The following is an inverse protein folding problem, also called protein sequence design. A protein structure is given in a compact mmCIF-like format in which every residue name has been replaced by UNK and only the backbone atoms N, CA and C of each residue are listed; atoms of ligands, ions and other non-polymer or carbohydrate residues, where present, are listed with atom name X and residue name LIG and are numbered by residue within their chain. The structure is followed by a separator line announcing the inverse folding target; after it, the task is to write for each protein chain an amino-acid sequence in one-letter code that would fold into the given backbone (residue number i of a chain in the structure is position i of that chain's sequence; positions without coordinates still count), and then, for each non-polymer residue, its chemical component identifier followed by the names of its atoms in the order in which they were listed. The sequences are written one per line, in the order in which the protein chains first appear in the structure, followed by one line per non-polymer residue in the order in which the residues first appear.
data_IF_470828012729
#
_entry.id   IF_470828012729
#
_cell.length_a   1.000
_cell.length_b   1.000
_cell.length_c   1.000
_cell.angle_alpha   90.00
_cell.angle_beta   90.00
_cell.angle_gamma   90.00
#
_symmetry.space_group_name_H-M   'P 1'
#
loop_
_entity.id
_entity.type
_entity.pdbx_description
1 polymer ?
#
# COMPACT_ATOMS: atom_id res chain seq x y z
N UNK A 1 17.11 37.84 -42.04
CA UNK A 1 17.24 36.85 -42.46
C UNK A 1 18.28 35.67 -42.06
N UNK A 2 16.50 34.59 -40.95
CA UNK A 2 16.88 33.58 -40.73
C UNK A 2 15.72 32.43 -40.93
N UNK A 3 16.54 31.66 -41.37
CA UNK A 3 15.25 30.69 -41.88
C UNK A 3 14.58 30.05 -40.72
N UNK A 4 13.17 30.39 -40.83
CA UNK A 4 12.30 28.92 -39.65
C UNK A 4 12.18 27.79 -40.29
N UNK A 5 13.07 26.87 -39.37
CA UNK A 5 13.12 25.29 -39.96
C UNK A 5 11.81 24.64 -39.49
N UNK A 6 10.96 24.84 -39.73
CA UNK A 6 9.73 23.93 -39.46
C UNK A 6 10.27 22.79 -38.88
N UNK A 7 10.26 22.20 -38.08
CA UNK A 7 10.80 20.80 -37.62
C UNK A 7 9.28 19.75 -37.96
N UNK A 8 9.30 19.30 -39.09
CA UNK A 8 8.56 17.76 -39.73
C UNK A 8 9.22 16.89 -39.04
N UNK A 9 8.71 15.92 -38.60
CA UNK A 9 9.15 14.49 -38.24
C UNK A 9 10.00 14.12 -39.53
N UNK A 10 11.28 13.92 -39.14
CA UNK A 10 11.97 13.37 -40.78
C UNK A 10 12.04 11.84 -40.42
N UNK A 11 11.94 11.06 -41.66
CA UNK A 11 10.86 9.80 -41.74
C UNK A 11 12.00 8.94 -41.70
N UNK A 12 11.74 7.63 -40.54
CA UNK A 12 12.49 6.98 -40.24
C UNK A 12 12.29 6.30 -41.47
N UNK A 13 13.32 5.91 -42.93
CA UNK A 13 13.81 5.28 -43.71
C UNK A 13 14.36 4.14 -43.16
N UNK A 14 13.99 2.87 -43.55
CA UNK A 14 14.87 1.21 -43.20
C UNK A 14 15.81 1.03 -44.56
N UNK A 15 16.85 1.15 -43.90
CA UNK A 15 17.77 0.78 -44.45
C UNK A 15 17.99 -0.39 -45.69
N UNK A 16 17.27 -0.57 -46.53
CA UNK A 16 17.09 -1.89 -47.28
C UNK A 16 16.42 -3.15 -47.85
N UNK A 17 15.39 -2.63 -47.16
CA UNK A 17 14.14 -3.69 -47.22
C UNK A 17 12.75 -2.61 -47.02
N UNK A 18 12.48 -2.70 -48.12
CA UNK A 18 11.23 -1.39 -48.35
C UNK A 18 11.04 -0.47 -47.98
N UNK A 19 10.94 0.67 -48.17
CA UNK A 19 10.61 2.15 -48.04
C UNK A 19 9.01 1.87 -47.28
N UNK A 20 8.69 1.21 -46.38
CA UNK A 20 7.27 1.33 -45.99
C UNK A 20 7.29 2.21 -44.22
N UNK A 21 6.82 3.18 -44.38
CA UNK A 21 7.03 3.61 -42.90
C UNK A 21 6.36 3.09 -42.02
N UNK A 22 6.98 2.40 -41.64
CA UNK A 22 6.80 1.14 -40.69
C UNK A 22 5.75 2.31 -39.38
N UNK A 23 4.85 1.86 -38.62
CA UNK A 23 4.74 2.44 -36.79
C UNK A 23 5.65 1.84 -36.35
N UNK A 24 6.10 2.45 -34.83
CA UNK A 24 6.58 1.85 -33.86
C UNK A 24 6.24 0.19 -33.61
N UNK A 25 5.60 -0.08 -33.19
CA UNK A 25 4.86 -1.08 -32.95
C UNK A 25 5.20 -2.52 -34.20
N UNK A 26 5.21 -2.12 -34.88
CA UNK A 26 5.52 -2.70 -36.83
C UNK A 26 6.86 -2.72 -36.96
N UNK A 27 8.02 -1.99 -36.79
CA UNK A 27 9.24 -1.74 -36.24
C UNK A 27 9.92 -2.72 -35.01
N UNK A 28 9.24 -2.45 -33.66
CA UNK A 28 9.27 -3.07 -32.90
C UNK A 28 9.26 -4.65 -33.07
N UNK A 29 8.15 -5.34 -34.04
CA UNK A 29 8.26 -6.84 -34.00
C UNK A 29 9.29 -7.30 -35.06
N UNK A 30 9.87 -6.42 -36.35
CA UNK A 30 10.71 -6.89 -36.82
C UNK A 30 11.96 -6.65 -36.15
N UNK A 31 12.57 -5.71 -35.58
CA UNK A 31 13.48 -5.67 -35.04
C UNK A 31 13.75 -7.20 -33.89
N UNK A 32 12.79 -7.33 -32.98
CA UNK A 32 12.96 -8.76 -32.32
C UNK A 32 12.97 -9.92 -33.09
N UNK A 33 12.41 -10.25 -34.55
CA UNK A 33 12.81 -11.26 -35.39
C UNK A 33 13.96 -11.04 -35.69
N UNK A 34 14.87 -9.81 -36.01
CA UNK A 34 15.97 -9.83 -36.82
C UNK A 34 16.67 -8.51 -36.32
N UNK A 35 17.23 -9.03 -35.06
CA UNK A 35 17.82 -7.75 -34.32
C UNK A 35 18.88 -7.31 -35.34
N UNK A 36 20.23 -8.01 -35.63
CA UNK A 36 21.29 -7.42 -36.91
C UNK A 36 21.09 -7.25 -37.86
N UNK A 37 19.74 -6.98 -38.60
CA UNK A 37 19.06 -6.08 -40.04
C UNK A 37 18.22 -5.26 -39.34
N UNK A 38 18.36 -4.32 -38.50
CA UNK A 38 17.66 -2.94 -38.11
C UNK A 38 18.53 -2.29 -36.46
N UNK A 39 19.76 -2.58 -36.80
CA UNK A 39 20.80 -1.74 -35.72
C UNK A 39 20.94 -0.22 -36.20
N UNK A 40 21.13 0.11 -37.32
CA UNK A 40 20.71 1.53 -37.91
C UNK A 40 19.45 2.25 -37.58
N UNK A 41 18.60 1.60 -37.74
CA UNK A 41 17.02 1.86 -37.04
C UNK A 41 16.89 2.62 -35.71
N UNK A 42 17.51 1.54 -34.83
CA UNK A 42 17.91 1.31 -33.12
C UNK A 42 18.36 2.91 -33.17
N UNK A 43 20.06 3.25 -34.22
CA UNK A 43 20.62 4.04 -33.53
C UNK A 43 19.93 5.42 -33.81
N UNK A 44 19.11 5.28 -34.87
CA UNK A 44 18.45 6.43 -35.20
C UNK A 44 17.28 6.49 -34.14
N UNK A 45 16.64 5.72 -33.85
CA UNK A 45 15.54 5.82 -32.19
C UNK A 45 16.18 6.17 -31.37
N UNK A 46 17.58 5.73 -31.12
CA UNK A 46 18.24 6.10 -29.84
C UNK A 46 18.79 7.42 -29.62
N UNK A 47 19.30 7.90 -30.66
CA UNK A 47 19.87 9.29 -31.28
C UNK A 47 18.51 10.39 -30.67
N UNK A 48 16.99 9.94 -31.18
CA UNK A 48 16.08 10.74 -31.52
C UNK A 48 15.57 10.87 -29.78
N UNK A 49 15.97 9.51 -29.14
CA UNK A 49 15.41 9.76 -27.50
C UNK A 49 16.49 10.40 -26.87
N UNK A 50 17.75 10.31 -26.83
CA UNK A 50 18.51 11.10 -26.08
C UNK A 50 18.20 12.57 -26.43
N UNK A 51 18.04 13.03 -27.50
CA UNK A 51 18.07 14.48 -27.95
C UNK A 51 16.57 14.93 -27.67
N UNK A 52 15.72 14.21 -27.75
CA UNK A 52 14.39 14.45 -26.98
C UNK A 52 14.64 14.79 -25.77
N UNK A 53 15.09 13.84 -24.45
CA UNK A 53 15.51 13.73 -23.14
C UNK A 53 16.27 15.13 -22.86
N UNK A 54 17.14 15.35 -23.68
CA UNK A 54 18.47 16.31 -23.49
C UNK A 54 17.39 17.78 -23.18
N UNK A 55 16.74 17.61 -24.56
CA UNK A 55 15.83 19.10 -24.12
C UNK A 55 15.26 19.52 -23.46
N UNK A 56 14.06 18.31 -22.75
CA UNK A 56 13.57 18.00 -21.62
C UNK A 56 14.56 18.38 -20.30
N UNK A 57 15.88 18.19 -20.01
CA UNK A 57 16.36 18.35 -19.26
C UNK A 57 16.83 19.62 -19.04
N UNK A 58 17.10 20.41 -20.04
CA UNK A 58 17.53 22.18 -20.68
C UNK A 58 16.32 22.74 -20.08
N UNK A 59 15.05 22.47 -20.29
CA UNK A 59 13.57 23.17 -20.24
C UNK A 59 13.69 23.18 -18.36
N UNK A 60 13.89 21.88 -18.27
CA UNK A 60 13.71 21.86 -16.53
C UNK A 60 14.39 23.15 -16.05
N UNK A 61 15.95 23.12 -16.49
CA UNK A 61 16.88 23.57 -15.86
C UNK A 61 17.15 24.88 -15.97
N UNK A 62 16.46 25.55 -16.92
CA UNK A 62 16.46 26.54 -17.10
C UNK A 62 14.79 27.35 -16.65
N UNK A 63 14.32 26.54 -16.01
CA UNK A 63 12.62 26.84 -14.92
C UNK A 63 12.18 27.76 -16.04
N UNK A 64 11.85 27.19 -17.30
CA UNK A 64 11.14 27.48 -18.21
C UNK A 64 9.61 26.85 -18.45
N UNK A 65 9.18 27.59 -17.39
CA UNK A 65 7.58 27.11 -16.89
C UNK A 65 6.73 27.67 -17.99
N UNK A 66 6.72 28.46 -18.72
CA UNK A 66 5.97 29.47 -19.58
C UNK A 66 5.33 29.20 -20.59
N UNK A 67 3.84 29.02 -21.04
CA UNK A 67 3.14 28.15 -21.72
C UNK A 67 2.95 28.21 -23.25
N UNK A 68 4.36 28.22 -23.32
CA UNK A 68 4.80 27.68 -25.07
C UNK A 68 6.43 27.09 -25.13
N UNK A 69 6.79 26.38 -24.17
CA UNK A 69 8.22 25.75 -23.81
C UNK A 69 7.59 24.24 -24.57
N UNK A 70 8.65 23.56 -25.34
CA UNK A 70 8.70 22.28 -25.86
C UNK A 70 8.25 21.13 -25.11
N UNK A 71 8.49 21.68 -24.23
CA UNK A 71 8.03 20.94 -22.58
C UNK A 71 6.52 20.68 -22.21
N UNK A 72 6.10 21.56 -22.60
CA UNK A 72 4.45 21.87 -22.40
C UNK A 72 3.71 21.16 -23.84
N UNK A 73 4.44 20.81 -24.78
CA UNK A 73 3.51 20.40 -26.36
C UNK A 73 3.91 19.02 -25.90
N UNK A 74 2.01 18.96 -26.10
CA UNK A 74 1.63 17.23 -25.46
C UNK A 74 2.32 15.81 -26.78
N UNK A 75 2.29 16.78 -28.02
CA UNK A 75 2.74 15.72 -28.71
C UNK A 75 4.47 15.17 -29.11
N UNK A 76 5.43 16.58 -28.06
CA UNK A 76 6.90 16.08 -27.81
C UNK A 76 7.23 15.29 -26.90
N UNK A 77 6.19 15.49 -25.68
CA UNK A 77 6.23 14.62 -24.61
C UNK A 77 5.57 13.28 -24.78
N UNK A 78 4.54 13.16 -25.98
CA UNK A 78 4.29 11.46 -26.53
C UNK A 78 5.07 11.05 -27.27
N UNK A 79 6.14 11.64 -27.74
CA UNK A 79 7.38 11.17 -28.58
C UNK A 79 8.21 10.24 -27.76
N UNK A 80 8.42 11.32 -26.75
CA UNK A 80 9.65 11.17 -26.09
C UNK A 80 9.18 9.73 -25.41
N UNK A 81 7.86 9.60 -24.57
CA UNK A 81 7.16 8.41 -23.99
C UNK A 81 7.11 6.90 -25.12
N UNK A 82 6.43 7.20 -26.26
CA UNK A 82 6.60 6.04 -27.20
C UNK A 82 7.68 5.95 -27.45
N UNK A 83 9.13 6.31 -27.83
CA UNK A 83 10.25 5.92 -27.75
C UNK A 83 10.88 5.40 -26.05
N UNK A 84 10.81 5.76 -25.19
CA UNK A 84 11.02 5.17 -24.06
C UNK A 84 10.64 3.88 -24.01
N UNK A 85 8.89 3.67 -24.26
CA UNK A 85 8.29 2.31 -24.11
C UNK A 85 9.26 1.73 -25.44
N UNK A 86 9.18 2.01 -26.91
CA UNK A 86 9.63 1.04 -27.54
C UNK A 86 11.38 0.66 -26.81
N UNK A 87 12.64 1.71 -26.43
CA UNK A 87 13.64 1.05 -26.84
C UNK A 87 13.62 0.04 -25.33
N UNK A 88 12.60 -0.07 -24.21
CA UNK A 88 12.70 -0.52 -23.04
C UNK A 88 12.11 -1.72 -23.90
N UNK A 89 11.24 -2.11 -24.80
CA UNK A 89 10.72 -3.36 -25.19
C UNK A 89 12.28 -4.03 -25.96
N UNK A 90 12.94 -3.27 -27.04
CA UNK A 90 13.69 -3.73 -27.98
C UNK A 90 15.43 -3.89 -27.18
N UNK A 91 15.14 -3.70 -25.68
CA UNK A 91 16.83 -3.55 -25.07
C UNK A 91 17.12 -4.97 -24.57
N UNK A 92 16.05 -6.25 -24.41
CA UNK A 92 16.64 -7.47 -24.36
C UNK A 92 17.54 -7.96 -25.43
N UNK A 93 16.74 -7.41 -26.65
CA UNK A 93 17.56 -7.70 -28.18
C UNK A 93 19.27 -7.25 -28.23
N UNK A 94 19.28 -6.14 -27.61
CA UNK A 94 20.38 -5.36 -27.85
C UNK A 94 20.92 -4.88 -26.63
N UNK A 95 21.74 -5.37 -26.17
CA UNK A 95 22.25 -5.73 -24.86
C UNK A 95 23.91 -4.86 -24.75
N UNK A 96 24.49 -4.45 -25.81
CA UNK A 96 25.44 -3.76 -26.09
C UNK A 96 25.35 -2.75 -26.24
N UNK A 97 24.00 -2.30 -27.60
CA UNK A 97 23.85 -1.09 -27.60
C UNK A 97 23.16 -0.11 -26.93
N UNK A 98 22.39 -0.63 -25.71
CA UNK A 98 21.31 -0.24 -24.78
C UNK A 98 21.51 -0.35 -23.69
N UNK A 99 23.02 -0.62 -23.28
CA UNK A 99 24.01 -0.96 -21.77
C UNK A 99 23.33 0.26 -21.26
N UNK A 100 22.98 1.82 -21.09
CA UNK A 100 23.24 2.72 -20.27
C UNK A 100 21.57 3.17 -20.50
N UNK A 101 20.93 2.70 -21.30
CA UNK A 101 19.65 3.73 -21.67
C UNK A 101 18.77 3.31 -20.15
N UNK A 102 18.54 2.13 -19.84
CA UNK A 102 17.99 1.57 -18.47
C UNK A 102 18.55 2.53 -17.25
N UNK A 103 19.77 2.88 -17.04
CA UNK A 103 19.99 3.60 -15.94
C UNK A 103 19.65 5.25 -16.43
N UNK A 104 20.22 5.65 -17.71
CA UNK A 104 19.48 6.91 -17.81
C UNK A 104 18.23 7.78 -17.78
N UNK A 105 17.28 6.43 -18.18
CA UNK A 105 15.53 6.47 -18.29
C UNK A 105 15.31 6.69 -16.23
N UNK A 106 16.42 5.78 -16.02
CA UNK A 106 15.70 5.91 -13.97
C UNK A 106 16.17 7.29 -13.73
N UNK A 107 17.60 7.61 -14.38
CA UNK A 107 18.20 8.95 -13.52
C UNK A 107 17.51 10.46 -13.88
N UNK A 108 16.66 10.22 -15.39
CA UNK A 108 15.82 11.46 -15.85
C UNK A 108 14.43 11.34 -14.70
N UNK A 109 13.59 9.81 -14.70
CA UNK A 109 12.89 10.06 -13.85
C UNK A 109 13.25 10.31 -12.39
N UNK A 110 14.32 10.26 -11.82
CA UNK A 110 14.60 11.08 -10.49
C UNK A 110 15.10 12.27 -10.62
N UNK A 111 15.61 12.98 -11.20
CA UNK A 111 15.98 14.19 -11.46
C UNK A 111 14.42 15.24 -11.95
N UNK A 112 13.65 14.84 -13.11
CA UNK A 112 12.63 15.71 -13.52
C UNK A 112 11.01 15.15 -13.19
N UNK A 113 11.32 14.15 -12.49
CA UNK A 113 9.56 13.55 -12.16
C UNK A 113 8.86 15.02 -11.69
N UNK A 114 9.19 15.73 -10.88
CA UNK A 114 8.33 17.35 -10.68
C UNK A 114 7.86 18.02 -11.73
N UNK A 115 8.55 18.06 -12.70
CA UNK A 115 8.22 18.90 -13.30
C UNK A 115 7.64 18.44 -15.27
N UNK A 116 8.03 16.70 -15.06
CA UNK A 116 7.62 16.37 -16.31
C UNK A 116 5.90 16.46 -16.75
N UNK A 117 5.40 16.24 -17.54
CA UNK A 117 3.50 15.77 -17.52
C UNK A 117 3.72 14.62 -17.57
N UNK A 118 2.39 15.12 -16.42
CA UNK A 118 1.61 13.77 -16.22
C UNK A 118 1.70 11.88 -17.00
N UNK A 119 1.43 12.57 -18.12
CA UNK A 119 1.17 11.49 -19.45
C UNK A 119 3.03 11.08 -19.80
N UNK A 120 3.91 11.66 -19.67
CA UNK A 120 5.30 11.13 -19.84
C UNK A 120 5.74 10.35 -18.68
N UNK A 121 5.75 11.31 -17.54
CA UNK A 121 5.87 10.60 -16.09
C UNK A 121 5.58 9.20 -16.05
N UNK A 122 3.68 8.98 -16.96
CA UNK A 122 3.33 7.57 -16.27
C UNK A 122 4.36 6.87 -16.94
N UNK A 123 3.93 6.77 -18.67
CA UNK A 123 5.25 5.96 -19.11
C UNK A 123 6.32 5.62 -19.21
N UNK A 124 7.39 6.58 -18.98
CA UNK A 124 8.70 6.52 -18.20
C UNK A 124 8.37 5.48 -17.70
N UNK A 125 7.91 5.80 -16.85
CA UNK A 125 7.60 4.68 -15.24
C UNK A 125 7.41 3.32 -15.53
N UNK A 126 6.46 3.33 -16.30
CA UNK A 126 5.69 1.86 -17.58
C UNK A 126 7.34 1.05 -18.11
N UNK A 127 7.77 2.18 -18.47
CA UNK A 127 9.32 1.70 -19.24
C UNK A 127 10.29 1.14 -18.08
N UNK A 128 10.27 1.82 -17.10
CA UNK A 128 11.40 1.34 -16.16
C UNK A 128 10.33 0.04 -15.48
N UNK A 129 9.66 0.39 -15.16
CA UNK A 129 8.83 -1.60 -14.68
C UNK A 129 8.97 -2.08 -15.51
N UNK A 130 9.16 -2.20 -16.78
CA UNK A 130 9.31 -2.99 -18.08
C UNK A 130 10.65 -3.62 -17.52
N UNK A 131 11.80 -2.67 -17.74
CA UNK A 131 12.95 -3.28 -17.54
C UNK A 131 13.65 -4.16 -16.12
N UNK A 132 12.40 -3.64 -14.94
CA UNK A 132 13.05 -4.29 -13.60
C UNK A 132 12.36 -5.96 -14.00
N UNK A 133 10.76 -5.58 -14.96
CA UNK A 133 10.20 -6.88 -15.20
C UNK A 133 11.31 -8.38 -15.27
N UNK A 134 11.89 -7.60 -16.41
CA UNK A 134 12.72 -8.18 -17.54
C UNK A 134 14.37 -8.92 -16.71
N UNK A 135 14.39 -8.13 -15.39
CA UNK A 135 15.61 -7.92 -14.64
C UNK A 135 16.67 -7.89 -15.16
N UNK A 136 16.58 -6.67 -16.24
CA UNK A 136 17.61 -5.44 -16.45
C UNK A 136 18.44 -5.13 -15.83
N UNK A 137 17.06 -4.26 -14.49
CA UNK A 137 17.52 -3.39 -13.71
C UNK A 137 17.23 -3.66 -12.40
N UNK A 138 17.46 -3.75 -11.29
CA UNK A 138 17.50 -4.49 -9.68
C UNK A 138 16.19 -3.67 -9.59
N UNK A 139 15.40 -4.04 -8.33
CA UNK A 139 14.75 -3.23 -7.82
C UNK A 139 14.89 -2.66 -6.77
N UNK A 140 16.17 -3.03 -6.10
CA UNK A 140 16.89 -2.44 -5.63
C UNK A 140 17.73 -1.41 -6.12
N UNK A 141 18.11 -1.18 -6.55
CA UNK A 141 18.56 0.22 -7.59
C UNK A 141 17.55 1.34 -7.73
N UNK A 142 16.04 0.54 -7.89
CA UNK A 142 14.83 1.56 -8.23
C UNK A 142 13.92 1.78 -7.19
N UNK A 143 14.31 0.83 -6.21
CA UNK A 143 13.02 1.30 -4.82
C UNK A 143 12.75 2.61 -4.39
N UNK A 144 14.10 3.32 -4.15
CA UNK A 144 14.04 4.58 -3.58
C UNK A 144 13.29 5.87 -5.11
N UNK A 145 13.71 5.62 -5.59
CA UNK A 145 12.81 6.47 -7.21
C UNK A 145 10.97 5.93 -6.87
N UNK A 146 10.65 4.29 -7.34
CA UNK A 146 9.29 4.14 -7.15
C UNK A 146 8.90 4.72 -5.61
N UNK A 147 9.35 5.09 -4.72
CA UNK A 147 8.76 5.40 -3.35
C UNK A 147 8.85 7.14 -3.40
N UNK A 148 9.51 7.72 -4.11
CA UNK A 148 9.61 9.29 -4.35
C UNK A 148 8.56 9.26 -5.53
N UNK A 149 8.13 8.67 -6.84
CA UNK A 149 7.27 8.79 -7.46
C UNK A 149 5.69 8.62 -6.55
N UNK A 150 6.13 8.06 -5.47
CA UNK A 150 4.20 7.30 -5.11
C UNK A 150 4.25 8.95 -4.17
N UNK A 151 5.01 10.08 -4.05
CA UNK A 151 4.85 11.36 -3.21
C UNK A 151 4.29 12.53 -4.26
N UNK A 152 3.91 12.24 -5.34
CA UNK A 152 3.41 13.07 -6.46
C UNK A 152 2.19 12.69 -6.25
N UNK A 153 1.05 14.36 -6.80
CA UNK A 153 0.35 14.31 -6.79
C UNK A 153 -0.77 13.84 -8.11
N UNK A 154 -0.39 12.56 -8.48
CA UNK A 154 -0.90 11.88 -9.79
C UNK A 154 -1.09 10.63 -9.37
N UNK A 155 -2.73 10.26 -9.03
CA UNK A 155 -3.22 9.25 -7.95
C UNK A 155 -2.87 8.06 -9.24
N UNK A 156 -2.92 7.98 -10.30
CA UNK A 156 -2.87 6.83 -11.38
C UNK A 156 -1.29 6.41 -11.71
N UNK A 157 -0.02 7.28 -11.40
CA UNK A 157 1.28 7.41 -10.90
C UNK A 157 1.66 6.45 -10.15
N UNK A 158 0.68 6.92 -8.59
CA UNK A 158 0.87 6.43 -7.69
C UNK A 158 1.01 5.05 -6.82
N UNK A 159 -0.70 4.98 -7.57
CA UNK A 159 -0.90 3.56 -7.93
C UNK A 159 -0.17 2.33 -8.39
N UNK A 160 0.39 2.72 -9.43
CA UNK A 160 1.37 2.01 -10.49
C UNK A 160 2.55 2.07 -9.77
N UNK A 161 3.09 3.09 -8.95
CA UNK A 161 4.30 2.29 -8.34
C UNK A 161 4.45 1.73 -7.49
N UNK A 162 3.04 1.66 -6.61
CA UNK A 162 2.87 1.13 -5.24
C UNK A 162 2.69 -0.22 -5.59
N UNK A 163 1.79 -0.43 -6.58
CA UNK A 163 1.32 -1.75 -7.36
C UNK A 163 3.09 -2.67 -7.40
N UNK A 164 3.90 -1.92 -8.33
CA UNK A 164 4.74 -2.19 -8.50
C UNK A 164 5.73 -2.97 -7.80
N UNK A 165 6.27 -2.16 -6.63
CA UNK A 165 6.95 -2.28 -5.69
C UNK A 165 6.45 -3.52 -4.71
N UNK A 166 4.99 -3.53 -4.23
CA UNK A 166 4.51 -5.14 -3.65
C UNK A 166 4.33 -5.95 -4.04
N UNK A 167 4.34 -6.09 -5.93
CA UNK A 167 4.18 -7.03 -6.58
C UNK A 167 5.40 -7.47 -7.12
N UNK A 168 6.42 -6.85 -7.27
CA UNK A 168 7.94 -7.48 -7.53
C UNK A 168 8.80 -7.53 -6.16
N UNK A 169 8.34 -7.51 -4.99
CA UNK A 169 8.96 -7.73 -3.56
C UNK A 169 8.34 -8.74 -3.55
N UNK A 170 6.81 -9.88 -3.57
CA UNK A 170 6.16 -10.42 -3.33
C UNK A 170 6.73 -12.13 -4.67
N UNK A 171 6.53 -11.37 -6.35
CA UNK A 171 7.09 -11.88 -6.89
C UNK A 171 8.66 -12.54 -6.58
N UNK A 172 9.54 -11.96 -5.95
CA UNK A 172 10.50 -12.51 -5.71
C UNK A 172 10.56 -13.24 -4.11
N UNK A 173 9.75 -12.99 -3.59
CA UNK A 173 9.41 -14.32 -2.11
C UNK A 173 8.81 -15.37 -2.41
N UNK A 174 8.24 -15.46 -3.81
CA UNK A 174 7.43 -16.19 -4.60
C UNK A 174 7.21 -17.87 -4.34
N UNK A 175 8.81 -18.43 -4.34
CA UNK A 175 9.15 -19.54 -4.14
C UNK A 175 10.19 -19.72 -2.85
N UNK A 176 10.87 -18.57 -2.64
CA UNK A 176 11.73 -18.75 -1.36
C UNK A 176 12.19 -17.63 -0.85
N UNK A 177 12.30 -17.35 0.59
CA UNK A 177 12.64 -15.83 1.08
C UNK A 177 14.04 -15.30 0.69
N UNK A 178 14.00 -14.06 -0.05
CA UNK A 178 15.46 -13.61 -0.20
C UNK A 178 15.77 -13.21 0.56
N UNK A 179 16.21 -13.40 1.69
CA UNK A 179 16.46 -12.41 3.32
C UNK A 179 17.19 -11.64 2.57
N UNK A 180 18.78 -11.94 1.98
CA UNK A 180 19.92 -10.90 1.72
C UNK A 180 19.62 -9.73 0.83
N UNK A 181 18.30 -9.96 0.03
CA UNK A 181 17.58 -8.80 -0.84
C UNK A 181 16.62 -8.11 -0.09
N UNK A 182 15.80 -8.93 1.22
CA UNK A 182 14.55 -8.14 1.45
C UNK A 182 15.05 -7.55 2.52
N UNK A 183 16.10 -7.81 3.53
CA UNK A 183 17.11 -7.26 4.27
C UNK A 183 17.50 -5.65 3.72
N UNK A 184 17.95 -5.44 2.06
CA UNK A 184 18.54 -4.76 1.61
C UNK A 184 17.28 -3.51 1.14
N UNK A 185 15.56 -4.07 0.86
CA UNK A 185 15.03 -3.48 0.70
C UNK A 185 13.89 -2.52 1.87
N UNK A 186 14.08 -3.69 2.65
CA UNK A 186 13.62 -2.93 4.02
C UNK A 186 14.70 -2.04 4.53
N UNK A 187 16.04 -1.72 4.91
CA UNK A 187 16.65 -0.95 5.23
C UNK A 187 16.52 0.28 4.48
N UNK A 188 16.04 0.46 3.17
CA UNK A 188 15.86 1.65 2.98
C UNK A 188 14.47 2.20 2.67
N UNK A 189 13.13 0.77 2.85
CA UNK A 189 11.88 1.67 3.40
C UNK A 189 11.78 2.26 4.84
N UNK A 190 12.70 1.32 5.88
CA UNK A 190 12.91 1.76 7.13
C UNK A 190 13.68 2.90 7.33
N UNK A 191 14.73 3.90 6.62
CA UNK A 191 15.28 4.90 6.48
C UNK A 191 14.06 5.57 6.16
N UNK A 192 13.58 5.82 4.71
CA UNK A 192 12.19 6.42 4.32
C UNK A 192 11.17 6.51 5.50
N UNK A 193 11.58 5.69 6.43
CA UNK A 193 9.91 5.95 6.96
C UNK A 193 10.22 6.53 8.25
N UNK A 194 11.76 6.66 8.82
CA UNK A 194 12.45 7.86 9.60
C UNK A 194 12.70 8.99 9.34
N UNK A 195 12.51 9.77 7.95
CA UNK A 195 12.53 11.08 7.34
C UNK A 195 11.58 11.82 8.10
N UNK A 196 11.93 13.01 8.19
CA UNK A 196 11.06 14.04 8.99
C UNK A 196 9.63 15.01 7.52
N UNK A 197 10.43 14.11 6.59
CA UNK A 197 9.48 13.86 5.11
C UNK A 197 8.34 13.25 5.11
N UNK A 198 6.75 14.16 5.76
CA UNK A 198 5.59 12.85 5.89
C UNK A 198 5.32 12.83 4.63
N UNK A 199 5.27 12.99 3.17
CA UNK A 199 4.87 12.27 2.76
C UNK A 199 5.53 10.83 2.12
N UNK A 200 6.73 11.56 2.01
CA UNK A 200 7.71 10.13 1.95
C UNK A 200 7.29 8.73 2.81
N UNK A 201 7.61 9.41 4.51
CA UNK A 201 7.42 8.62 5.51
C UNK A 201 5.99 7.86 5.48
N UNK A 202 5.05 8.15 4.96
CA UNK A 202 3.35 8.13 5.54
C UNK A 202 3.65 6.88 3.97
N UNK A 203 4.43 6.80 2.95
CA UNK A 203 4.17 5.86 1.61
C UNK A 203 5.25 5.00 1.88
N UNK A 204 6.13 5.18 2.92
CA UNK A 204 7.01 3.79 3.38
C UNK A 204 6.17 3.21 3.88
N UNK A 205 5.27 3.71 5.50
CA UNK A 205 4.60 3.01 6.05
C UNK A 205 3.42 2.21 5.54
N UNK A 206 2.81 2.96 4.37
CA UNK A 206 1.82 2.20 3.66
C UNK A 206 2.31 1.04 3.16
N UNK A 207 3.39 0.86 2.74
CA UNK A 207 4.16 -0.05 2.13
C UNK A 207 4.70 -1.69 2.51
N UNK A 208 4.84 -1.24 3.79
CA UNK A 208 5.40 -2.01 4.84
C UNK A 208 4.78 -2.76 5.68
N UNK A 209 3.14 -1.88 6.01
CA UNK A 209 1.77 -2.29 6.56
C UNK A 209 0.96 -3.36 5.00
N UNK A 210 1.76 -3.08 4.26
CA UNK A 210 0.71 -3.98 2.75
C UNK A 210 1.79 -5.21 2.80
N UNK A 211 2.97 -5.43 2.74
CA UNK A 211 3.86 -6.29 2.48
C UNK A 211 3.78 -7.12 3.95
N UNK A 212 3.31 -6.48 5.14
CA UNK A 212 3.36 -7.28 6.61
C UNK A 212 2.04 -8.24 6.15
N UNK A 213 0.83 -7.41 5.90
CA UNK A 213 -0.25 -7.77 5.76
C UNK A 213 -0.62 -8.74 4.76
N UNK A 214 0.30 -9.00 3.66
CA UNK A 214 -0.01 -10.25 2.67
C UNK A 214 1.26 -11.37 2.92
N UNK A 215 1.70 -11.15 4.23
CA UNK A 215 2.86 -11.83 4.68
C UNK A 215 4.11 -12.47 4.31
N UNK A 216 3.92 -11.11 3.37
CA UNK A 216 5.51 -11.22 2.29
C UNK A 216 6.64 -11.09 3.34
N UNK A 217 6.48 -9.91 4.14
CA UNK A 217 7.73 -9.66 5.21
C UNK A 217 6.76 -9.88 6.58
N UNK A 218 6.89 -10.69 7.14
CA UNK A 218 6.21 -11.24 8.32
C UNK A 218 7.52 -11.51 8.89
N UNK A 219 7.87 -10.89 9.42
CA UNK A 219 9.66 -10.69 10.87
C UNK A 219 9.69 -9.98 11.36
N UNK A 220 10.04 -10.28 12.54
CA UNK A 220 10.18 -9.43 13.93
C UNK A 220 10.59 -7.57 13.93
N UNK A 221 11.70 -7.79 12.24
CA UNK A 221 12.49 -6.26 12.35
C UNK A 221 10.99 -5.40 11.69
N UNK A 222 10.54 -5.95 10.69
CA UNK A 222 8.97 -5.61 9.69
C UNK A 222 8.08 -5.23 10.70
N UNK A 223 7.73 -5.60 11.86
CA UNK A 223 6.81 -5.50 12.91
C UNK A 223 7.48 -4.26 13.76
N UNK A 224 8.44 -4.47 14.75
CA UNK A 224 8.99 -3.35 15.06
C UNK A 224 9.33 -2.31 14.37
N UNK A 225 9.48 -2.33 13.12
CA UNK A 225 9.70 -1.06 12.46
C UNK A 225 8.10 -0.13 12.06
N UNK A 226 6.86 -1.41 11.91
CA UNK A 226 5.39 -0.50 11.97
C UNK A 226 4.89 -0.03 13.72
N UNK A 227 5.33 -0.75 14.17
CA UNK A 227 4.73 -0.24 15.80
C UNK A 227 6.13 1.18 16.24
N UNK A 228 7.25 1.12 15.82
CA UNK A 228 8.24 1.69 16.23
C UNK A 228 7.95 3.51 15.45
N UNK A 229 7.31 3.38 14.40
CA UNK A 229 6.50 4.31 13.82
C UNK A 229 5.35 5.15 14.44
N UNK A 230 4.80 4.36 15.31
CA UNK A 230 3.99 5.34 16.48
C UNK A 230 4.48 6.27 17.30
N UNK A 231 6.09 6.28 17.28
CA UNK A 231 6.52 7.71 18.09
C UNK A 231 7.47 8.10 16.80
N UNK A 232 6.88 8.63 15.32
CA UNK A 232 7.54 9.27 14.58
C UNK A 232 6.90 10.60 15.01
N UNK A 233 7.87 11.96 14.87
CA UNK A 233 7.56 13.05 14.77
C UNK A 233 6.15 13.88 14.11
N UNK A 234 5.88 13.48 13.27
CA UNK A 234 4.21 13.88 12.82
C UNK A 234 3.27 13.06 13.36
N UNK A 235 2.44 13.26 13.91
CA UNK A 235 0.98 12.97 14.77
C UNK A 235 0.44 11.70 13.29
N UNK A 236 0.11 12.62 12.07
CA UNK A 236 -0.76 11.45 10.71
C UNK A 236 -0.09 10.58 10.58
N UNK A 237 1.36 10.46 10.80
CA UNK A 237 2.29 8.87 10.83
C UNK A 237 1.59 8.11 11.91
N UNK A 238 1.94 8.29 13.45
CA UNK A 238 1.20 8.08 14.56
C UNK A 238 0.22 7.34 14.47
N UNK A 239 -0.86 8.53 13.91
CA UNK A 239 -2.50 7.61 14.25
C UNK A 239 -2.77 6.63 13.08
N UNK A 240 -2.04 7.25 11.77
CA UNK A 240 -2.52 5.91 10.91
C UNK A 240 -1.71 4.58 11.23
N UNK A 241 -0.50 4.88 11.96
CA UNK A 241 0.13 3.41 12.73
C UNK A 241 -0.76 3.01 13.87
N UNK A 242 -1.59 3.71 14.22
CA UNK A 242 -2.33 2.83 15.50
C UNK A 242 -3.23 2.54 14.81
N UNK A 243 -4.18 3.34 13.86
CA UNK A 243 -5.32 2.91 12.99
C UNK A 243 -5.07 1.46 12.60
N UNK A 244 -3.89 0.93 12.20
CA UNK A 244 -3.58 0.17 11.18
C UNK A 244 -3.78 -0.96 12.26
N UNK A 245 -2.77 -0.68 13.49
CA UNK A 245 -3.05 -1.95 14.17
C UNK A 245 -3.61 -2.21 14.59
N UNK A 246 -4.68 -1.28 15.36
CA UNK A 246 -6.04 -1.47 15.64
C UNK A 246 -7.23 -2.46 14.84
N UNK A 247 -7.34 -2.05 13.44
CA UNK A 247 -8.15 -2.44 12.01
C UNK A 247 -7.41 -3.43 11.86
N UNK A 248 -6.36 -3.99 11.86
CA UNK A 248 -5.26 -5.16 11.20
C UNK A 248 -6.02 -6.05 10.94
N UNK A 249 -6.88 -6.84 11.89
CA UNK A 249 -7.73 -7.90 11.62
C UNK A 249 -9.20 -7.77 10.73
N UNK A 250 -9.51 -6.20 10.71
CA UNK A 250 -10.93 -5.74 10.10
C UNK A 250 -10.30 -5.65 8.42
N UNK A 251 -8.91 -5.30 8.15
CA UNK A 251 -8.63 -4.96 6.99
C UNK A 251 -8.69 -6.19 6.27
N UNK A 252 -9.33 -6.41 5.22
CA UNK A 252 -10.13 -7.26 4.12
C UNK A 252 -8.35 -8.25 3.93
N UNK A 253 -8.43 -9.42 4.09
CA UNK A 253 -7.31 -10.47 3.46
C UNK A 253 -7.73 -10.49 1.66
N UNK A 254 -7.32 -9.43 0.79
CA UNK A 254 -7.99 -9.50 -0.46
C UNK A 254 -7.21 -10.06 -0.76
N UNK A 255 -6.10 -10.77 -0.73
CA UNK A 255 -5.31 -11.51 -1.65
C UNK A 255 -5.35 -13.25 -1.96
N UNK A 256 -6.67 -13.34 -2.98
CA UNK A 256 -6.50 -14.41 -3.35
C UNK A 256 -7.55 -14.20 -4.88
N UNK A 257 -6.59 -13.42 -5.92
CA UNK A 257 -6.57 -13.69 -7.15
C UNK A 257 -7.44 -12.09 -8.11
N UNK A 258 -6.97 -11.27 -7.76
CA UNK A 258 -6.99 -10.27 -8.89
C UNK A 258 -5.56 -10.28 -10.14
N UNK A 259 -5.51 -11.76 -10.50
CA UNK A 259 -5.07 -11.21 -12.16
C UNK A 259 -6.06 -11.27 -12.88
N UNK A 260 -6.62 -10.12 -13.35
CA UNK A 260 -7.22 -9.89 -14.33
C UNK A 260 -7.60 -8.15 -14.12
N UNK A 261 -6.59 -7.96 -14.93
CA UNK A 261 -7.14 -6.23 -15.36
C UNK A 261 -8.34 -6.20 -16.10
N UNK A 262 -9.10 -5.03 -15.75
CA UNK A 262 -10.20 -4.46 -16.28
C UNK A 262 -11.50 -5.28 -15.73
N UNK A 263 -12.30 -4.74 -14.65
CA UNK A 263 -13.73 -3.96 -15.06
C UNK A 263 -14.00 -2.94 -13.73
N UNK A 264 -14.09 -1.92 -13.99
CA UNK A 264 -15.17 -0.87 -13.30
C UNK A 264 -16.42 -1.73 -13.04
N UNK A 265 -16.71 -1.96 -11.72
CA UNK A 265 -18.36 -2.23 -11.35
C UNK A 265 -18.14 -1.96 -9.38
N UNK A 266 -18.16 -0.39 -9.03
CA UNK A 266 -18.83 -0.60 -7.32
C UNK A 266 -19.96 -0.65 -7.73
N UNK A 267 -20.60 -1.51 -7.47
CA UNK A 267 -21.88 -1.91 -6.61
C UNK A 267 -22.53 -3.05 -5.38
N UNK A 268 -22.62 -2.68 -4.37
CA UNK A 268 -23.54 -3.22 -3.80
C UNK A 268 -23.65 -4.97 -3.18
N UNK A 269 -22.59 -5.01 -1.96
CA UNK A 269 -22.71 -6.03 -1.48
C UNK A 269 -24.17 -6.71 -1.02
N UNK A 270 -24.84 -7.60 -1.14
CA UNK A 270 -26.09 -8.30 -0.61
C UNK A 270 -26.06 -9.26 0.15
N UNK A 271 -26.17 -9.03 1.64
CA UNK A 271 -25.73 -10.34 2.56
C UNK A 271 -26.27 -11.56 2.82
N UNK A 272 -26.90 -11.73 1.37
CA UNK A 272 -27.47 -12.88 1.78
C UNK A 272 -27.63 -13.55 0.64
N UNK A 273 -27.08 -14.43 -0.01
CA UNK A 273 -27.20 -15.48 -1.35
C UNK A 273 -27.15 -16.69 -0.72
N UNK A 274 -28.27 -17.38 -0.45
CA UNK A 274 -28.83 -18.76 -0.76
C UNK A 274 -28.18 -19.73 -2.17
N UNK A 275 -27.80 -20.02 -2.25
CA UNK A 275 -27.97 -20.83 -3.65
C UNK A 275 -28.51 -22.24 -3.28
N UNK A 276 -29.56 -22.33 -3.88
CA UNK A 276 -30.44 -23.24 -4.14
C UNK A 276 -30.71 -23.66 -5.20
N UNK A 277 -30.79 -25.14 -5.09
CA UNK A 277 -30.91 -26.15 -5.90
C UNK A 277 -31.73 -25.75 -7.42
N UNK A 278 -32.17 -25.28 -7.27
CA UNK A 278 -32.82 -24.35 -8.40
C UNK A 278 -32.51 -23.24 -9.21
N UNK A 279 -31.55 -22.63 -9.03
CA UNK A 279 -30.45 -22.15 -9.54
C UNK A 279 -29.65 -22.46 -10.21
N UNK A 280 -29.09 -23.93 -9.75
CA UNK A 280 -27.80 -24.40 -10.46
C UNK A 280 -28.55 -25.26 -11.91
N UNK A 281 -29.76 -25.82 -11.44
CA UNK A 281 -30.42 -25.83 -12.75
C UNK A 281 -30.71 -25.06 -13.44
N UNK A 282 -31.52 -24.08 -13.39
CA UNK A 282 -31.23 -23.01 -13.59
C UNK A 282 -30.43 -22.29 -15.07
N UNK A 283 -29.45 -22.64 -14.01
CA UNK A 283 -27.96 -21.83 -14.57
C UNK A 283 -27.36 -22.68 -15.85
N UNK A 284 -27.99 -24.05 -15.87
CA UNK A 284 -27.17 -25.59 -16.55
C UNK A 284 -28.45 -25.73 -18.01
N UNK A 285 -29.64 -25.98 -17.49
CA UNK A 285 -31.18 -26.25 -18.37
C UNK A 285 -31.32 -25.34 -19.16
N UNK A 286 -31.73 -23.92 -18.68
CA UNK A 286 -32.84 -23.29 -18.90
C UNK A 286 -32.36 -21.83 -19.65
N UNK A 287 -32.58 -21.96 -20.74
CA UNK A 287 -32.60 -20.26 -21.76
C UNK A 287 -31.33 -20.62 -22.91
N UNK A 288 -30.91 -19.85 -23.89
CA UNK A 288 -29.93 -19.39 -24.79
C UNK A 288 -28.64 -20.00 -24.46
N UNK A 289 -28.17 -20.09 -25.23
CA UNK A 289 -25.97 -20.05 -24.89
C UNK A 289 -25.86 -19.08 -24.27
N UNK A 290 -26.38 -17.92 -24.59
CA UNK A 290 -25.58 -16.80 -24.04
C UNK A 290 -26.02 -16.38 -22.86
N UNK A 291 -27.45 -17.09 -22.39
CA UNK A 291 -27.91 -16.76 -21.16
C UNK A 291 -27.47 -17.65 -20.24
N UNK A 292 -26.90 -19.01 -20.10
CA UNK A 292 -26.53 -19.99 -19.84
C UNK A 292 -25.27 -19.60 -19.40
N UNK A 293 -24.41 -19.06 -20.09
CA UNK A 293 -23.00 -18.41 -20.37
C UNK A 293 -23.02 -17.51 -18.88
N UNK A 294 -24.31 -16.39 -19.25
CA UNK A 294 -23.91 -15.45 -18.47
C UNK A 294 -24.44 -15.93 -16.52
N UNK A 295 -25.74 -16.80 -16.57
CA UNK A 295 -26.05 -17.53 -15.49
C UNK A 295 -25.03 -18.38 -14.75
N UNK A 296 -24.35 -19.43 -15.69
CA UNK A 296 -22.77 -19.98 -14.98
C UNK A 296 -21.96 -18.74 -13.91
N UNK A 297 -21.55 -18.04 -14.63
CA UNK A 297 -20.54 -16.61 -14.19
C UNK A 297 -21.13 -16.47 -13.22
N UNK A 298 -22.47 -15.70 -13.03
CA UNK A 298 -23.27 -15.24 -11.56
C UNK A 298 -23.17 -16.41 -10.52
N UNK A 299 -23.41 -17.47 -10.98
CA UNK A 299 -23.65 -18.72 -9.97
C UNK A 299 -22.27 -18.87 -9.45
N UNK A 300 -21.09 -19.06 -9.93
CA UNK A 300 -19.56 -19.13 -9.72
C UNK A 300 -19.23 -17.77 -8.62
N UNK A 301 -19.56 -16.73 -9.45
CA UNK A 301 -19.60 -15.44 -8.35
C UNK A 301 -19.87 -15.52 -7.27
N UNK A 302 -21.10 -16.52 -7.00
CA UNK A 302 -21.87 -16.59 -5.80
C UNK A 302 -21.50 -17.55 -5.04
N UNK A 303 -20.49 -18.59 -5.75
CA UNK A 303 -20.20 -20.15 -4.96
C UNK A 303 -18.81 -19.27 -4.08
N UNK A 304 -17.91 -18.54 -5.12
CA UNK A 304 -17.20 -18.01 -4.80
C UNK A 304 -17.01 -17.08 -3.41
N UNK A 305 -17.93 -16.36 -3.21
CA UNK A 305 -18.98 -15.48 -1.96
C UNK A 305 -19.06 -16.04 -1.18
N UNK A 306 -19.41 -17.25 -1.07
CA UNK A 306 -20.05 -18.33 0.07
C UNK A 306 -18.96 -18.66 0.56
N UNK A 307 -17.99 -19.41 -0.20
CA UNK A 307 -16.81 -20.18 0.50
C UNK A 307 -15.59 -19.27 0.78
N UNK A 308 -15.58 -18.10 0.15
CA UNK A 308 -14.72 -16.81 1.28
C UNK A 308 -15.55 -16.60 2.58
N UNK A 309 -16.31 -16.41 2.52
CA UNK A 309 -17.29 -16.09 3.88
C UNK A 309 -17.45 -17.48 5.01
N UNK A 310 -17.21 -18.57 4.07
CA UNK A 310 -17.24 -19.52 5.23
C UNK A 310 -15.92 -19.95 5.71
N UNK A 311 -14.44 -19.66 5.39
CA UNK A 311 -13.48 -19.77 5.32
C UNK A 311 -12.95 -18.77 6.56
N UNK A 312 -13.57 -17.27 5.84
CA UNK A 312 -13.58 -16.10 7.06
C UNK A 312 -13.95 -16.74 8.65
N UNK A 313 -15.00 -17.11 8.60
CA UNK A 313 -15.52 -17.71 10.21
C UNK A 313 -14.99 -18.49 11.00
N UNK A 314 -14.13 -19.28 9.70
CA UNK A 314 -13.12 -20.08 10.30
C UNK A 314 -11.71 -19.76 10.71
N UNK A 315 -11.45 -18.77 10.34
CA UNK A 315 -10.19 -18.21 10.26
C UNK A 315 -9.85 -16.92 11.22
N UNK A 316 -11.06 -16.51 11.62
CA UNK A 316 -11.75 -15.95 12.57
C UNK A 316 -10.63 -15.43 14.37
N UNK A 317 -10.58 -17.31 14.50
CA UNK A 317 -10.24 -17.40 15.73
C UNK A 317 -8.49 -17.66 15.86
N UNK A 318 -7.71 -17.56 14.79
CA UNK A 318 -6.44 -17.62 14.74
C UNK A 318 -5.99 -16.31 13.48
N UNK A 319 -6.47 -15.58 13.50
CA UNK A 319 -6.48 -14.26 13.17
C UNK A 319 -4.97 -12.79 13.63
N UNK A 320 -5.78 -13.64 15.12
CA UNK A 320 -5.01 -11.95 16.20
C UNK A 320 -3.29 -12.26 16.41
N UNK A 321 -2.91 -13.70 15.99
CA UNK A 321 -1.51 -14.01 15.93
C UNK A 321 -0.54 -13.63 14.86
N UNK A 322 -1.47 -13.01 13.94
CA UNK A 322 -0.81 -12.16 13.06
C UNK A 322 -0.62 -10.48 12.98
N UNK A 323 -0.91 -10.05 14.07
CA UNK A 323 -0.75 -8.85 14.45
C UNK A 323 0.11 -8.42 14.50
N UNK A 324 1.20 -7.05 13.85
CA UNK A 324 2.84 -6.62 14.12
C UNK A 324 3.31 -7.15 15.49
N UNK A 325 1.84 -6.64 16.30
CA UNK A 325 2.35 -6.54 18.37
C UNK A 325 3.04 -7.50 18.72
N UNK A 326 2.55 -9.08 18.09
CA UNK A 326 3.12 -10.44 18.87
C UNK A 326 4.30 -10.42 18.00
N UNK A 327 5.12 -9.86 17.24
CA UNK A 327 6.23 -10.04 17.07
C UNK A 327 7.11 -8.87 17.47
N UNK A 328 6.96 -8.25 18.53
CA UNK A 328 7.81 -7.23 19.37
C UNK A 328 8.98 -7.56 19.68
N UNK A 329 9.72 -6.79 19.85
CA UNK A 329 11.28 -7.36 20.36
C UNK A 329 10.97 -6.96 21.94
N UNK A 330 10.48 -6.05 22.23
CA UNK A 330 10.21 -5.25 23.82
C UNK A 330 8.65 -4.97 23.53
N UNK A 331 7.72 -5.57 23.91
CA UNK A 331 6.63 -4.78 23.73
C UNK A 331 6.23 -4.58 25.23
N UNK A 332 6.65 -4.60 26.25
CA UNK A 332 6.58 -4.01 27.44
C UNK A 332 7.25 -2.35 27.54
N UNK A 333 8.11 -1.97 27.01
CA UNK A 333 9.19 -0.91 26.78
C UNK A 333 8.24 -0.16 25.81
N UNK A 334 7.87 -1.00 24.48
CA UNK A 334 6.94 -0.70 23.57
C UNK A 334 5.51 0.48 24.10
N UNK A 335 4.53 -0.35 25.53
CA UNK A 335 3.49 0.08 25.27
C UNK A 335 3.75 1.42 26.60
N UNK A 336 4.82 1.43 27.45
CA UNK A 336 5.20 1.73 28.57
C UNK A 336 5.69 3.36 28.10
N UNK A 337 6.20 3.19 26.80
CA UNK A 337 6.54 4.54 25.84
C UNK A 337 5.53 5.13 25.03
N UNK A 338 4.63 3.94 24.45
CA UNK A 338 3.54 4.51 23.76
C UNK A 338 2.37 5.26 25.00
N UNK A 339 2.54 4.92 25.90
CA UNK A 339 1.63 5.23 26.69
C UNK A 339 2.41 6.89 27.44
N UNK A 340 3.41 6.76 27.99
CA UNK A 340 4.08 8.19 28.39
C UNK A 340 4.08 9.19 27.17
N UNK A 341 4.04 8.67 25.68
CA UNK A 341 3.97 9.96 24.27
C UNK A 341 2.21 9.57 24.35
N UNK A 342 1.60 9.21 24.47
CA UNK A 342 -0.61 9.45 24.47
C UNK A 342 -0.77 10.70 25.26
N UNK A 343 -0.14 10.59 26.73
CA UNK A 343 -0.58 11.16 27.71
C UNK A 343 0.32 12.74 27.96
N UNK A 344 1.31 13.14 26.78
CA UNK A 344 1.58 13.81 26.74
C UNK A 344 1.22 14.85 25.18
N UNK A 345 0.54 13.89 24.37
CA UNK A 345 0.10 14.45 23.10
C UNK A 345 -1.35 15.13 23.38
N UNK A 346 -1.93 16.49 23.24
CA UNK A 346 -2.60 16.93 22.97
C UNK A 346 -3.65 16.69 21.57
N UNK A 347 -3.22 15.59 21.06
CA UNK A 347 -4.33 15.75 19.33
C UNK A 347 -5.67 14.36 20.21
N UNK A 348 -6.17 14.74 19.30
CA UNK A 348 -7.50 13.96 19.38
C UNK A 348 -7.07 12.79 18.88
N UNK A 349 -7.09 11.91 19.55
CA UNK A 349 -7.50 10.34 18.95
C UNK A 349 -8.53 9.99 19.41
N UNK A 350 -9.25 9.51 17.91
CA UNK A 350 -10.27 8.42 18.57
C UNK A 350 -10.22 7.82 18.98
N UNK A 351 -10.93 7.62 20.68
CA UNK A 351 -10.61 6.48 21.38
C UNK A 351 -10.72 5.01 21.70
N UNK A 352 -11.07 4.70 19.91
CA UNK A 352 -10.90 3.66 19.71
C UNK A 352 -9.41 2.49 19.68
N UNK A 353 -8.61 3.41 20.07
CA UNK A 353 -7.06 3.33 19.88
C UNK A 353 -6.30 2.41 20.87
N UNK A 354 -7.09 1.85 22.57
CA UNK A 354 -6.30 0.76 22.91
C UNK A 354 -6.73 -0.38 23.33
N UNK A 355 -8.06 -1.00 22.96
CA UNK A 355 -8.78 -2.04 23.39
C UNK A 355 -7.70 -3.31 22.64
N UNK A 356 -7.17 -2.86 21.63
CA UNK A 356 -6.01 -4.06 20.78
C UNK A 356 -4.92 -4.23 21.56
N UNK A 357 -4.10 -3.40 21.99
CA UNK A 357 -3.02 -3.23 23.03
C UNK A 357 -3.21 -3.97 24.03
N UNK A 358 -4.15 -4.00 24.69
CA UNK A 358 -4.67 -4.86 25.94
C UNK A 358 -5.29 -6.58 25.35
N UNK A 359 -5.18 -6.84 24.23
CA UNK A 359 -4.92 -8.22 23.87
C UNK A 359 -4.02 -8.77 23.91
N UNK A 360 -2.60 -8.19 24.33
CA UNK A 360 -1.92 -8.98 24.23
C UNK A 360 -1.89 -9.43 26.05
N UNK A 361 -2.02 -10.66 26.45
CA UNK A 361 -2.86 -11.79 27.48
C UNK A 361 -1.48 -12.04 28.30
N UNK A 362 -0.69 -11.33 27.71
CA UNK A 362 1.04 -11.42 28.85
C UNK A 362 1.76 -10.31 28.99
N UNK A 363 1.08 -9.48 28.84
CA UNK A 363 2.20 -7.99 29.27
C UNK A 363 1.41 -7.52 30.17
N UNK A 364 2.05 -7.11 31.55
CA UNK A 364 2.22 -6.40 32.95
C UNK A 364 2.11 -5.17 32.59
N UNK A 365 1.29 -4.55 32.72
CA UNK A 365 1.29 -2.89 33.04
C UNK A 365 0.06 -2.68 34.10
N UNK A 366 0.95 -2.46 35.47
CA UNK A 366 0.82 -1.93 36.55
C UNK A 366 0.44 -0.24 36.12
N UNK A 367 0.75 0.16 35.09
CA UNK A 367 0.45 1.91 34.79
C UNK A 367 -0.54 2.10 34.13
N UNK A 368 -1.14 1.17 33.40
CA UNK A 368 -2.68 1.50 32.42
C UNK A 368 -3.48 2.18 33.69
N UNK A 369 -3.33 1.04 35.29
CA UNK A 369 -4.51 1.98 36.10
C UNK A 369 -3.99 2.95 36.77
N UNK A 370 -2.66 3.36 36.80
CA UNK A 370 -2.87 4.81 37.10
C UNK A 370 -3.30 6.34 36.13
N UNK A 371 -4.47 6.02 36.96
CA UNK A 371 -5.74 7.08 37.80
C UNK A 371 -6.01 8.20 36.09
N UNK A 372 -4.92 8.20 35.54
CA UNK A 372 -4.94 9.29 34.03
C UNK A 372 -6.25 9.24 32.85
N UNK A 373 -6.37 8.01 32.59
CA UNK A 373 -7.22 7.95 31.83
C UNK A 373 -8.62 7.91 31.81
N UNK A 374 -9.39 7.33 33.46
CA UNK A 374 -10.10 6.64 33.75
C UNK A 374 -10.38 8.26 35.00
N UNK A 375 -9.62 8.84 35.38
CA UNK A 375 -10.43 9.88 36.38
C UNK A 375 -12.01 10.91 35.82
N UNK A 376 -12.57 11.03 34.81
CA UNK A 376 -13.35 11.28 34.82
C UNK A 376 -14.58 10.95 33.75
N UNK A 377 -14.19 9.62 34.30
CA UNK A 377 -15.55 8.44 33.41
C UNK A 377 -16.90 8.92 33.84
N UNK A 378 -17.80 9.66 33.37
CA UNK A 378 -19.49 10.17 33.44
C UNK A 378 -20.05 9.33 32.29
N UNK A 379 -21.08 8.46 32.74
CA UNK A 379 -21.90 7.92 31.98
C UNK A 379 -22.29 8.79 30.83
N UNK A 380 -22.26 9.84 30.92
CA UNK A 380 -22.40 11.08 29.29
C UNK A 380 -21.50 10.97 28.23
N UNK A 381 -20.55 10.93 28.79
CA UNK A 381 -18.81 11.13 28.10
C UNK A 381 -19.12 9.93 26.80
N UNK A 382 -19.20 10.96 25.42
CA UNK A 382 -18.85 9.89 24.51
C UNK A 382 -17.67 8.69 24.31
N UNK A 383 -18.40 7.42 23.77
CA UNK A 383 -17.89 6.50 23.84
C UNK A 383 -16.99 5.65 24.87
N UNK A 384 -17.78 6.07 26.14
CA UNK A 384 -17.64 5.22 27.63
C UNK A 384 -17.35 4.28 27.92
N UNK A 385 -18.19 3.59 27.21
CA UNK A 385 -18.49 1.69 26.82
C UNK A 385 -17.14 1.49 26.33
N UNK A 386 -16.71 1.62 25.35
CA UNK A 386 -15.49 1.21 24.37
C UNK A 386 -13.97 1.90 25.35
N UNK A 387 -14.51 2.59 26.09
CA UNK A 387 -13.31 3.08 27.46
C UNK A 387 -13.24 2.58 28.30
N UNK A 388 -14.31 1.98 29.23
CA UNK A 388 -14.36 0.79 29.72
C UNK A 388 -14.04 -0.48 29.58
N UNK A 389 -14.54 -1.05 28.13
CA UNK A 389 -14.33 -2.14 27.99
C UNK A 389 -12.81 -2.72 27.63
N UNK A 390 -11.85 -1.29 27.14
CA UNK A 390 -10.55 -1.28 27.17
C UNK A 390 -9.46 -1.34 28.27
N UNK A 391 -10.41 -0.74 29.67
CA UNK A 391 -10.24 -1.31 31.02
C UNK A 391 -9.96 -2.39 31.53
N UNK A 392 -11.60 -3.02 31.29
CA UNK A 392 -11.56 -4.34 31.96
C UNK A 392 -10.15 -5.22 31.00
N UNK A 393 -10.29 -5.23 29.90
CA UNK A 393 -8.66 -5.95 29.07
C UNK A 393 -7.85 -5.34 29.92
N UNK A 394 -7.78 -4.41 29.86
CA UNK A 394 -6.29 -4.33 30.60
C UNK A 394 -6.35 -5.07 32.25
N UNK A 395 -7.20 -5.69 33.00
CA UNK A 395 -7.41 -6.02 34.13
C UNK A 395 -7.13 -7.72 33.85
N UNK A 396 -5.74 -8.40 34.83
CA UNK A 396 -5.82 -9.86 34.52
C UNK A 396 -4.82 -10.25 36.05
N UNK A 397 -5.16 -11.32 36.33
CA UNK A 397 -4.10 -11.80 37.31
C UNK A 397 -2.89 -11.24 37.87
N UNK A 398 -2.04 -10.45 36.96
CA UNK A 398 -0.68 -10.11 37.56
C UNK A 398 -0.62 -8.72 37.75
N UNK A 399 -1.81 -8.19 37.71
CA UNK A 399 -2.26 -7.16 37.99
C UNK A 399 -2.24 -6.16 39.33
N UNK A 400 -1.91 -5.29 40.35
CA UNK A 400 -2.04 -5.46 41.57
C UNK A 400 -3.15 -4.86 41.73
N UNK A 401 -4.41 -5.28 42.81
CA UNK A 401 -5.52 -5.20 42.97
C UNK A 401 -5.61 -3.59 43.35
N UNK A 402 -4.64 -3.23 44.12
CA UNK A 402 -4.99 -1.69 44.75
C UNK A 402 -4.36 -0.59 43.61
N UNK A 403 -3.51 -0.68 42.46
CA UNK A 403 -4.20 0.06 41.16
C UNK A 403 -5.30 -0.08 40.64
N UNK A 404 -6.09 -1.21 40.38
CA UNK A 404 -7.35 -1.29 40.02
C UNK A 404 -8.58 -0.31 40.69
N UNK A 405 -8.24 -0.38 42.02
CA UNK A 405 -9.34 -0.22 43.30
C UNK A 405 -9.59 1.46 42.97
N UNK A 406 -9.29 2.07 42.89
CA UNK A 406 -10.11 3.38 42.14
C UNK A 406 -10.84 3.70 40.91
N UNK A 407 -10.28 2.82 39.73
CA UNK A 407 -11.22 2.84 38.97
C UNK A 407 -12.21 2.08 39.08
N UNK A 408 -12.48 1.34 39.88
CA UNK A 408 -13.40 -0.19 40.51
C UNK A 408 -14.54 1.23 41.26
N UNK A 409 -14.02 1.40 42.48
CA UNK A 409 -14.65 2.80 43.31
C UNK A 409 -15.08 3.40 42.49
N UNK A 410 -14.62 4.09 41.19
CA UNK A 410 -15.27 5.30 40.78
C UNK A 410 -16.41 4.66 39.58
N UNK A 411 -16.42 3.65 39.23
CA UNK A 411 -17.87 2.96 38.37
C UNK A 411 -18.32 3.06 38.91
N UNK A 412 -18.43 2.24 40.25
CA UNK A 412 -19.48 2.17 41.39
C UNK A 412 -20.45 3.57 41.78
N UNK A 413 -19.28 4.60 42.42
CA UNK A 413 -19.80 5.96 42.45
C UNK A 413 -20.58 6.50 41.45
N UNK A 414 -20.52 6.24 39.72
CA UNK A 414 -20.58 6.95 39.35
C UNK A 414 -21.77 6.19 38.12
N UNK A 415 -21.98 4.73 37.85
CA UNK A 415 -22.71 4.64 37.17
C UNK A 415 -23.57 3.52 37.82
N UNK A 416 -23.51 3.51 39.84
CA UNK A 416 -24.13 2.30 40.42
C UNK A 416 -24.51 2.87 41.24
N UNK A 417 -25.32 3.85 41.51
CA UNK A 417 -25.69 4.78 42.40
C UNK A 417 -27.46 4.80 42.18
N UNK A 418 -28.51 5.50 43.08
CA UNK A 418 -29.93 5.60 43.06
C UNK A 418 -30.38 6.65 41.80
N UNK A 419 -29.49 7.59 41.52
CA UNK A 419 -29.78 8.92 40.44
C UNK A 419 -29.19 8.04 39.09
N UNK A 420 -28.64 6.75 38.79
CA UNK A 420 -28.40 6.49 37.55
C UNK A 420 -29.28 5.85 37.07
N UNK A 421 -29.08 6.06 35.94
CA UNK A 421 -30.39 5.58 34.67
C UNK A 421 -30.10 4.01 34.85
N UNK A 422 -30.93 3.32 34.54
CA UNK A 422 -31.09 1.58 34.27
C UNK A 422 -30.12 1.02 33.69
N UNK A 423 -29.53 1.75 31.98
CA UNK A 423 -29.21 1.65 30.96
C UNK A 423 -27.41 1.48 31.53
N UNK A 424 -27.25 2.82 32.62
CA UNK A 424 -25.81 3.27 32.63
C UNK A 424 -25.58 1.81 34.11
N UNK A 425 -26.24 1.59 35.15
CA UNK A 425 -26.32 0.84 36.09
C UNK A 425 -25.99 -0.50 35.71
N UNK A 426 -26.33 -0.72 34.33
CA UNK A 426 -26.56 -1.98 33.54
C UNK A 426 -24.88 -2.42 32.71
N UNK A 427 -24.42 -0.98 32.39
CA UNK A 427 -22.93 -0.86 32.01
C UNK A 427 -22.02 -1.31 33.02
N UNK A 428 -22.18 -0.60 34.09
CA UNK A 428 -21.11 -0.31 35.48
C UNK A 428 -21.36 -2.03 35.79
N UNK A 429 -22.50 -2.78 36.30
CA UNK A 429 -22.08 -3.93 36.58
C UNK A 429 -22.21 -4.86 36.26
N UNK A 430 -21.72 -4.97 34.57
CA UNK A 430 -21.00 -5.78 33.77
C UNK A 430 -19.80 -5.54 33.35
N UNK A 431 -19.52 -3.65 33.47
CA UNK A 431 -17.79 -4.09 33.89
C UNK A 431 -16.98 -4.34 34.96
N UNK A 432 -18.03 -4.23 36.52
CA UNK A 432 -17.51 -4.64 37.38
C UNK A 432 -17.57 -6.28 37.38
N UNK A 433 -18.43 -6.71 36.75
CA UNK A 433 -18.37 -8.31 37.10
C UNK A 433 -17.37 -8.59 35.92
N UNK A 434 -17.16 -8.48 34.51
CA UNK A 434 -15.29 -8.26 34.15
C UNK A 434 -14.53 -8.24 34.82
N UNK A 435 -14.37 -6.68 35.32
CA UNK A 435 -13.38 -7.06 36.25
C UNK A 435 -12.81 -8.42 37.54
N UNK A 436 -13.90 -8.34 38.08
CA UNK A 436 -13.90 -9.65 38.67
C UNK A 436 -13.93 -10.58 38.61
N UNK A 437 -14.00 -11.30 37.04
CA UNK A 437 -14.00 -12.40 36.59
C UNK A 437 -12.30 -12.82 35.85
N UNK A 438 -11.77 -11.38 35.57
CA UNK A 438 -10.50 -11.35 35.35
C UNK A 438 -9.41 -11.23 36.61
N UNK A 439 -9.36 -11.20 37.56
CA UNK A 439 -8.75 -10.72 38.88
C UNK A 439 -10.09 -11.04 39.95
N UNK A 440 -10.07 -12.74 39.81
CA UNK A 440 -10.36 -13.32 41.03
C UNK A 440 -9.35 -12.84 42.57
N UNK A 441 -9.45 -12.31 43.29
CA UNK A 441 -8.74 -11.64 44.27
C UNK A 441 -7.51 -12.74 44.84
#
# INVERSE_FOLDING_TARGET
MVSMVSGSAEPLSASGRSSEKLSLPSLQSKMKTDPEGYETELHLIRNQFYSALELFQQQAALNFSSISGVGADPTVAKDLSDRAMFLAHVTPFYPKQLAEFPSDLAAFLKSSARTLPSGLRFHATQAVILLVNRKIIDIKDTLSLFMELQTLDDRNLRKLAFSHVVHSIRRMNKNHKNEAKNRSLQNILFGLLQQDDEAKAKRSLITLCELHRRKVWFDERTANAICMACFHSSSRIMIAVLSFLLDYEKIENDDEDSDDLSSEDEMTQNPHVVISKETVYKAHHKGTAASKKKKKAKLQRAIRSMKRQQRLSSESSNCSYYSPLYHLKDAQGFVEKLFSRLQTCNERFEVNAFPDVSNLEDFTLPRVADSTFCSNDTPHQKDITNLLAAAVQACHDMVPPDAVEPLFKQIVNQFVHDRSRPEAIAVGLNVIREICLRMPL
#
